data_IF_176664062653
#
_entry.id   IF_176664062653
#
_cell.length_a   1.000
_cell.length_b   1.000
_cell.length_c   1.000
_cell.angle_alpha   90.00
_cell.angle_beta   90.00
_cell.angle_gamma   90.00
#
_symmetry.space_group_name_H-M   'P 1'
#
loop_
_entity.id
_entity.type
_entity.pdbx_description
1 polymer ?
#
# COMPACT_ATOMS: atom_id res chain seq x y z
N UNK A 1 51.48 40.42 -32.51
CA UNK A 1 52.25 39.44 -31.73
C UNK A 1 50.79 38.80 -31.85
N UNK A 2 50.24 37.41 -32.43
CA UNK A 2 49.53 36.93 -32.33
C UNK A 2 49.57 35.90 -30.59
N UNK A 3 48.87 35.75 -29.48
CA UNK A 3 49.15 34.90 -28.64
C UNK A 3 47.93 34.39 -28.38
N UNK A 4 47.56 32.92 -28.67
CA UNK A 4 46.55 32.01 -29.00
C UNK A 4 45.43 31.21 -28.32
N UNK A 5 44.22 32.27 -28.75
CA UNK A 5 42.92 31.50 -27.48
C UNK A 5 42.81 30.02 -27.62
N UNK A 6 43.83 29.03 -27.86
CA UNK A 6 43.52 27.80 -27.50
C UNK A 6 43.83 27.14 -26.28
N UNK A 7 44.67 28.40 -25.43
CA UNK A 7 44.68 27.16 -23.95
C UNK A 7 44.30 27.80 -22.95
N UNK A 8 43.03 28.80 -23.73
CA UNK A 8 42.25 28.75 -21.88
C UNK A 8 41.04 27.97 -21.74
N UNK A 9 40.71 27.28 -23.14
CA UNK A 9 40.12 26.34 -23.34
C UNK A 9 39.91 25.28 -22.95
N UNK A 10 41.39 24.60 -22.42
CA UNK A 10 41.80 23.46 -21.90
C UNK A 10 41.54 23.16 -20.46
N UNK A 11 41.48 24.47 -19.71
CA UNK A 11 41.36 24.63 -18.26
C UNK A 11 39.49 24.55 -17.80
N UNK A 12 38.52 25.11 -18.47
CA UNK A 12 37.18 25.08 -18.02
C UNK A 12 36.79 23.90 -18.26
N UNK A 13 37.47 22.95 -19.12
CA UNK A 13 36.85 21.53 -19.18
C UNK A 13 37.30 20.85 -18.45
N UNK A 14 37.84 20.79 -16.89
CA UNK A 14 38.31 20.01 -16.71
C UNK A 14 37.71 19.96 -14.97
N UNK A 15 36.87 21.16 -14.82
CA UNK A 15 36.13 21.47 -13.52
C UNK A 15 34.72 21.06 -13.19
N UNK A 16 34.12 20.49 -14.08
CA UNK A 16 32.34 20.45 -14.54
C UNK A 16 32.04 18.63 -14.45
N UNK A 17 32.93 18.40 -14.11
CA UNK A 17 32.79 16.50 -13.84
C UNK A 17 32.62 15.84 -12.22
N UNK A 18 32.45 16.85 -11.48
CA UNK A 18 32.52 16.58 -9.83
C UNK A 18 30.84 16.66 -9.46
N UNK A 19 30.24 15.44 -9.36
CA UNK A 19 28.96 15.43 -8.78
C UNK A 19 28.33 15.73 -9.27
N UNK A 20 27.24 14.92 -10.14
CA UNK A 20 25.45 14.37 -10.05
C UNK A 20 26.06 12.91 -9.38
N UNK A 21 26.11 13.47 -7.83
CA UNK A 21 25.99 12.23 -7.51
C UNK A 21 24.25 12.04 -7.67
N UNK A 22 23.70 10.47 -7.87
CA UNK A 22 22.78 10.12 -8.56
C UNK A 22 22.46 10.15 -6.79
N UNK A 23 21.32 10.81 -6.38
CA UNK A 23 20.53 10.71 -5.15
C UNK A 23 20.39 9.15 -4.88
N UNK A 24 20.99 8.25 -4.61
CA UNK A 24 20.40 6.89 -3.97
C UNK A 24 19.45 7.10 -3.45
N UNK A 25 18.04 6.96 -4.01
CA UNK A 25 16.77 6.85 -3.24
C UNK A 25 16.65 5.25 -2.80
N UNK A 26 17.28 5.65 -1.37
CA UNK A 26 16.94 4.28 -0.35
C UNK A 26 15.74 4.16 -0.22
N UNK A 27 16.03 2.85 -0.64
CA UNK A 27 14.88 1.81 -1.24
C UNK A 27 14.75 1.22 0.69
N UNK A 28 13.35 1.29 0.76
CA UNK A 28 13.19 0.64 2.20
C UNK A 28 12.26 -1.10 1.64
N UNK A 29 12.39 -1.87 2.83
CA UNK A 29 12.30 -3.43 2.50
C UNK A 29 11.64 -3.41 3.91
N UNK A 30 10.62 -4.64 3.89
CA UNK A 30 10.14 -4.71 4.83
C UNK A 30 8.66 -3.74 5.40
N UNK A 31 8.68 -2.74 4.61
CA UNK A 31 7.27 -1.68 4.71
C UNK A 31 6.72 -1.71 3.99
N UNK A 32 6.40 -2.38 2.89
CA UNK A 32 5.50 -2.26 1.67
C UNK A 32 5.49 -3.61 1.40
N UNK A 33 4.45 -4.17 1.50
CA UNK A 33 3.60 -5.53 0.93
C UNK A 33 2.04 -5.32 0.18
N UNK A 34 2.01 -6.44 -0.51
CA UNK A 34 0.63 -6.43 -1.18
C UNK A 34 0.25 -7.33 -1.97
N UNK A 35 -0.67 -7.87 -1.60
CA UNK A 35 -1.46 -9.41 -1.74
C UNK A 35 -3.06 -8.72 -3.33
N UNK A 36 -3.91 -9.72 -3.60
CA UNK A 36 -4.75 -9.42 -4.25
C UNK A 36 -6.05 -9.64 -3.85
N UNK A 37 -7.25 -9.50 -4.52
CA UNK A 37 -8.46 -10.32 -4.07
C UNK A 37 -9.22 -10.55 -5.35
N UNK A 38 -9.72 -11.71 -5.36
CA UNK A 38 -10.73 -11.59 -6.64
C UNK A 38 -12.11 -12.40 -6.09
N UNK A 39 -13.47 -12.31 -6.64
CA UNK A 39 -14.63 -12.61 -6.44
C UNK A 39 -15.03 -12.18 -5.51
N UNK A 40 -14.92 -11.09 -5.32
CA UNK A 40 -15.64 -10.30 -4.03
C UNK A 40 -16.62 -9.42 -4.65
N UNK A 41 -17.56 -9.40 -3.97
CA UNK A 41 -18.93 -8.75 -3.91
C UNK A 41 -20.05 -9.82 -5.08
N UNK A 42 -19.24 -10.82 -5.36
CA UNK A 42 -20.18 -11.94 -6.30
C UNK A 42 -21.50 -12.73 -5.30
N UNK A 43 -22.83 -12.20 -5.43
CA UNK A 43 -23.73 -13.20 -4.50
C UNK A 43 -23.48 -14.01 -4.66
N UNK A 44 -23.58 -14.67 -3.06
CA UNK A 44 -23.54 -16.31 -2.73
C UNK A 44 -22.46 -16.34 -2.60
N UNK A 45 -21.12 -15.85 -3.09
CA UNK A 45 -20.27 -16.24 -2.78
C UNK A 45 -19.15 -15.55 -1.43
N UNK A 46 -18.50 -16.00 -0.35
CA UNK A 46 -17.03 -15.84 0.52
C UNK A 46 -16.72 -14.81 0.48
N UNK A 47 -16.60 -13.58 1.15
CA UNK A 47 -15.56 -12.48 0.85
C UNK A 47 -14.09 -13.13 1.43
N UNK A 48 -13.38 -12.51 1.26
CA UNK A 48 -11.70 -12.91 1.66
C UNK A 48 -11.42 -11.57 2.69
N UNK A 49 -10.61 -12.16 3.49
CA UNK A 49 -10.18 -11.25 5.02
C UNK A 49 -8.59 -11.18 4.85
N UNK A 50 -7.93 -10.10 5.24
CA UNK A 50 -6.81 -9.79 5.49
C UNK A 50 -6.21 -9.38 7.22
N UNK A 51 -5.56 -10.28 7.52
CA UNK A 51 -4.62 -10.70 8.73
C UNK A 51 -4.05 -9.61 9.03
N UNK A 52 -3.87 -8.51 9.73
CA UNK A 52 -2.38 -7.61 9.93
C UNK A 52 -2.02 -7.71 12.05
N UNK A 53 -1.04 -8.47 11.85
CA UNK A 53 -0.18 -8.40 12.87
C UNK A 53 0.86 -7.34 13.45
N UNK A 54 1.01 -7.09 14.26
CA UNK A 54 1.71 -6.02 14.68
C UNK A 54 2.85 -7.02 15.91
N UNK A 55 4.15 -7.86 15.67
CA UNK A 55 4.76 -8.58 16.18
C UNK A 55 5.14 -7.84 17.39
N UNK A 56 5.16 -6.51 17.89
CA UNK A 56 5.73 -5.56 18.76
C UNK A 56 7.59 -5.59 18.96
N UNK A 57 8.08 -5.81 17.91
CA UNK A 57 9.70 -5.86 17.88
C UNK A 57 9.99 -4.15 18.25
N UNK A 58 8.92 -3.55 17.37
CA UNK A 58 9.72 -2.13 17.16
C UNK A 58 9.51 -1.17 19.48
N UNK A 59 8.41 -2.08 19.62
CA UNK A 59 8.12 -2.18 21.10
C UNK A 59 6.69 -0.88 21.09
N UNK A 60 6.01 -0.73 20.07
CA UNK A 60 5.29 0.49 19.57
C UNK A 60 3.96 0.15 18.75
N UNK A 61 3.13 1.18 18.75
CA UNK A 61 2.28 0.80 17.70
C UNK A 61 2.67 1.42 16.36
N UNK A 62 2.16 0.71 15.42
CA UNK A 62 2.67 0.71 14.11
C UNK A 62 1.43 1.49 13.34
N UNK A 63 0.92 1.67 12.04
CA UNK A 63 0.15 1.74 11.61
C UNK A 63 0.42 1.31 10.29
N UNK A 64 -0.80 0.64 10.08
CA UNK A 64 -1.34 0.01 8.31
C UNK A 64 -1.61 0.63 7.75
N UNK A 65 -1.05 1.33 6.55
CA UNK A 65 -1.49 2.24 5.37
C UNK A 65 -2.03 1.58 4.20
N UNK A 66 -3.05 1.84 4.45
CA UNK A 66 -4.00 0.32 3.10
C UNK A 66 -4.31 1.14 2.33
N UNK A 67 -4.13 1.01 0.77
CA UNK A 67 -4.35 1.61 -0.08
C UNK A 67 -4.98 0.14 -1.23
N UNK A 68 -6.34 0.26 -1.83
CA UNK A 68 -6.87 -0.47 -2.97
C UNK A 68 -7.31 -0.01 -4.16
N UNK A 69 -6.76 -0.79 -4.88
CA UNK A 69 -6.49 -0.57 -6.25
C UNK A 69 -7.69 -1.37 -6.75
N UNK A 70 -8.09 -1.27 -7.73
CA UNK A 70 -8.95 -2.01 -9.09
C UNK A 70 -8.54 -2.56 -9.79
N UNK A 71 -8.64 -3.36 -10.85
CA UNK A 71 -7.99 -4.23 -11.59
C UNK A 71 -7.46 -3.54 -12.69
N UNK A 72 -8.35 -1.99 -13.30
CA UNK A 72 -7.92 -0.72 -14.20
C UNK A 72 -6.55 0.08 -13.27
N UNK A 73 -6.29 -0.28 -12.48
CA UNK A 73 -5.17 0.54 -11.27
C UNK A 73 -6.08 1.71 -11.01
N UNK A 74 -7.24 1.71 -10.56
CA UNK A 74 -7.39 2.98 -9.71
C UNK A 74 -7.79 2.42 -8.55
N UNK A 75 -7.05 3.48 -7.63
CA UNK A 75 -7.61 3.41 -6.42
C UNK A 75 -8.93 3.48 -5.60
N UNK A 76 -9.42 2.73 -5.66
CA UNK A 76 -10.95 2.65 -4.85
C UNK A 76 -10.83 2.90 -3.23
N UNK A 77 -10.19 3.00 -2.79
CA UNK A 77 -10.32 3.03 -1.00
C UNK A 77 -9.41 3.29 -0.80
N UNK A 78 -9.06 3.89 0.30
CA UNK A 78 -7.45 3.90 1.51
C UNK A 78 -7.96 4.39 2.66
N UNK A 79 -7.21 4.19 3.66
CA UNK A 79 -6.93 3.79 4.70
C UNK A 79 -5.97 3.99 5.91
N UNK A 80 -6.12 4.53 7.02
CA UNK A 80 -5.11 3.80 7.75
C UNK A 80 -5.72 3.70 9.05
N UNK A 81 -4.69 2.51 9.66
CA UNK A 81 -5.09 1.84 11.04
C UNK A 81 -3.88 1.50 11.43
N UNK A 82 -4.67 1.74 13.49
CA UNK A 82 -3.38 1.35 14.33
C UNK A 82 -3.38 -0.03 14.76
N UNK A 83 -1.99 -0.34 14.60
CA UNK A 83 -1.54 -1.53 15.40
C UNK A 83 -1.01 -1.70 16.31
N UNK A 84 -1.38 -2.30 18.10
CA UNK A 84 -0.91 -2.82 19.12
C UNK A 84 0.01 -3.75 19.22
N UNK A 85 0.72 -3.52 19.36
CA UNK A 85 2.30 -4.49 19.87
C UNK A 85 1.52 -5.85 20.35
N UNK A 86 1.63 -7.10 19.24
CA UNK A 86 0.97 -8.11 19.62
C UNK A 86 -0.98 -8.16 19.40
N UNK A 87 -1.34 -7.54 18.94
CA UNK A 87 -2.56 -7.15 18.16
C UNK A 87 -2.36 -7.53 17.17
N UNK A 88 -3.80 -8.58 16.62
CA UNK A 88 -4.19 -8.56 15.35
C UNK A 88 -5.69 -8.15 14.71
N UNK A 89 -5.30 -7.27 13.85
CA UNK A 89 -6.62 -6.67 12.95
C UNK A 89 -6.99 -7.76 11.95
N UNK A 90 -8.13 -7.62 11.68
CA UNK A 90 -8.72 -8.46 10.61
C UNK A 90 -9.58 -7.39 10.14
N UNK A 91 -9.77 -7.44 8.61
CA UNK A 91 -10.29 -7.12 7.64
C UNK A 91 -10.98 -7.61 6.76
N UNK A 92 -12.41 -7.30 6.46
CA UNK A 92 -13.21 -7.80 5.66
C UNK A 92 -12.93 -7.17 4.22
N UNK A 93 -12.81 -8.23 3.07
CA UNK A 93 -12.10 -7.40 2.25
C UNK A 93 -13.76 -6.73 1.30
N UNK A 94 -14.81 -7.09 1.47
CA UNK A 94 -15.67 -6.70 1.01
C UNK A 94 -16.33 -5.41 2.03
N UNK A 95 -16.67 -5.85 2.79
CA UNK A 95 -17.13 -4.85 4.12
C UNK A 95 -16.07 -3.84 4.51
N UNK A 96 -14.77 -4.05 4.65
CA UNK A 96 -13.91 -3.02 4.83
C UNK A 96 -13.10 -2.30 4.01
N UNK A 97 -12.70 -2.98 2.92
CA UNK A 97 -11.69 -2.50 2.02
C UNK A 97 -12.86 -1.95 0.78
N UNK A 98 -13.67 -2.19 0.16
CA UNK A 98 -14.64 -2.45 -0.71
C UNK A 98 -16.07 -2.04 -1.08
N UNK A 99 -16.46 -1.51 0.26
CA UNK A 99 -17.95 -1.17 0.93
C UNK A 99 -18.43 0.74 -0.25
N UNK A 100 -17.25 1.16 0.17
CA UNK A 100 -17.40 2.78 -0.26
C UNK A 100 -16.54 2.67 -0.77
N UNK A 101 -16.29 2.32 -2.21
CA UNK A 101 -15.58 2.94 -3.18
C UNK A 101 -15.79 4.01 -3.88
N UNK A 102 -14.47 5.02 -4.09
CA UNK A 102 -14.55 6.41 -4.86
C UNK A 102 -15.37 6.45 -5.92
N UNK A 103 -15.78 5.30 -6.79
CA UNK A 103 -16.72 4.98 -8.16
C UNK A 103 -17.52 5.06 -7.74
N UNK A 104 -18.24 4.99 -6.82
CA UNK A 104 -19.64 3.59 -6.15
C UNK A 104 -19.52 2.65 -7.15
N UNK A 105 -18.41 2.21 -7.72
CA UNK A 105 -18.68 0.27 -7.76
C UNK A 105 -17.93 -0.75 -7.14
N UNK A 106 -18.16 -1.46 -6.50
CA UNK A 106 -17.71 -2.80 -5.93
C UNK A 106 -16.64 -3.41 -6.83
N UNK A 107 -15.22 -2.91 -6.69
CA UNK A 107 -14.34 -4.05 -7.31
C UNK A 107 -14.58 -5.52 -7.30
N UNK A 108 -14.36 -5.98 -8.06
CA UNK A 108 -14.70 -7.64 -7.63
C UNK A 108 -13.28 -8.18 -7.66
N UNK A 109 -12.08 -7.53 -8.13
CA UNK A 109 -10.94 -8.04 -8.17
C UNK A 109 -10.12 -7.06 -8.06
N UNK A 110 -9.09 -7.24 -7.33
CA UNK A 110 -8.23 -5.70 -7.24
C UNK A 110 -6.70 -6.10 -6.22
N UNK A 111 -5.72 -5.49 -6.27
CA UNK A 111 -4.66 -5.32 -5.20
C UNK A 111 -4.77 -4.54 -4.38
N UNK A 112 -4.28 -5.41 -3.21
CA UNK A 112 -4.71 -4.23 -1.71
C UNK A 112 -2.70 -4.01 -1.26
N UNK A 113 -2.40 -2.70 -1.19
CA UNK A 113 -1.57 -2.74 -0.70
C UNK A 113 -1.02 -2.03 0.37
N UNK A 114 -0.08 -2.27 1.17
CA UNK A 114 -0.21 -1.98 2.57
C UNK A 114 1.09 -1.33 2.91
N UNK A 115 1.14 -0.16 3.49
CA UNK A 115 2.49 0.15 4.00
C UNK A 115 2.65 0.80 5.33
N UNK A 116 3.68 -0.41 6.15
CA UNK A 116 4.08 0.05 7.32
C UNK A 116 4.26 1.26 7.61
N UNK A 117 4.30 1.60 8.68
CA UNK A 117 4.58 3.30 9.38
C UNK A 117 4.65 3.48 10.83
N UNK A 118 5.50 4.71 11.08
CA UNK A 118 5.74 5.02 12.36
C UNK A 118 3.96 5.50 12.92
N UNK A 119 3.80 4.96 13.94
CA UNK A 119 2.45 5.99 14.88
C UNK A 119 2.67 7.53 14.80
N UNK A 120 2.24 8.17 13.51
CA UNK A 120 1.58 10.07 13.68
C UNK A 120 0.11 9.97 13.50
N UNK A 121 -0.53 9.05 13.54
CA UNK A 121 -1.52 9.16 13.74
C UNK A 121 -3.00 8.79 12.35
N UNK A 122 -2.20 7.75 11.64
CA UNK A 122 -2.37 7.04 10.89
C UNK A 122 -2.89 7.12 10.01
N UNK A 123 -2.54 8.52 9.41
CA UNK A 123 -3.43 9.18 7.38
C UNK A 123 -2.49 8.70 6.44
N UNK A 124 -3.00 7.66 6.00
CA UNK A 124 -2.99 7.49 4.84
C UNK A 124 -2.22 8.62 3.57
N UNK A 125 -3.38 9.59 4.03
CA UNK A 125 -2.79 10.53 2.67
C UNK A 125 -1.57 11.42 2.88
N UNK A 126 -1.38 11.40 4.49
CA UNK A 126 -0.20 11.68 5.24
C UNK A 126 0.98 12.23 5.07
N UNK A 127 2.17 13.04 4.91
CA UNK A 127 3.77 12.52 4.75
C UNK A 127 4.15 11.38 6.23
N UNK A 128 4.50 10.19 6.02
CA UNK A 128 5.02 9.12 6.92
C UNK A 128 6.35 8.42 6.79
N UNK A 129 6.95 8.12 7.76
CA UNK A 129 8.54 7.32 8.31
C UNK A 129 7.44 6.16 7.89
N UNK A 130 7.73 4.67 7.08
CA UNK A 130 8.04 3.79 6.87
C UNK A 130 8.61 2.93 7.86
N UNK A 131 8.33 2.47 8.70
CA UNK A 131 8.80 1.65 9.81
C UNK A 131 8.80 0.33 9.65
N UNK A 132 9.69 -0.64 9.52
CA UNK A 132 9.28 -2.28 9.25
C UNK A 132 8.33 -2.88 10.35
N UNK A 133 8.33 -4.55 10.35
CA UNK A 133 7.63 -5.06 11.52
C UNK A 133 6.17 -5.54 10.98
N UNK A 134 5.29 -4.83 10.53
CA UNK A 134 3.75 -5.19 10.40
C UNK A 134 4.07 -6.65 10.10
N UNK A 135 3.23 -7.79 9.92
CA UNK A 135 2.47 -9.28 8.79
C UNK A 135 1.40 -9.26 8.70
N UNK A 136 1.09 -10.12 7.02
CA UNK A 136 -0.07 -9.53 6.78
C UNK A 136 0.18 -11.03 6.09
N UNK A 137 -1.16 -11.53 6.23
CA UNK A 137 -2.15 -12.45 5.25
C UNK A 137 -3.55 -12.09 4.74
N UNK A 138 -3.46 -12.40 3.13
CA UNK A 138 -4.93 -12.89 2.78
C UNK A 138 -4.80 -14.03 2.14
N UNK A 139 -6.41 -14.02 2.36
CA UNK A 139 -7.54 -14.99 1.66
C UNK A 139 -7.42 -15.31 1.07
N UNK A 140 -7.46 -15.84 -0.12
CA UNK A 140 -8.38 -15.98 -1.75
C UNK A 140 -9.28 -16.43 -1.92
N UNK A 141 -10.39 -15.98 -2.55
CA UNK A 141 -11.57 -16.79 -3.16
C UNK A 141 -11.47 -17.20 -4.24
N UNK A 142 -11.22 -18.50 -4.49
CA UNK A 142 -11.14 -19.42 -5.91
C UNK A 142 -11.93 -19.31 -6.55
N UNK A 143 -12.25 -19.40 -8.07
CA UNK A 143 -13.82 -19.52 -8.90
C UNK A 143 -13.08 -21.07 -9.27
N UNK A 144 -13.60 -21.98 -8.92
CA UNK A 144 -12.95 -23.41 -9.71
C UNK A 144 -14.33 -24.26 -9.88
N UNK A 145 -14.40 -24.60 -11.27
CA UNK A 145 -15.52 -25.21 -12.12
C UNK A 145 -15.21 -26.97 -11.66
N UNK A 146 -16.39 -27.76 -11.34
CA UNK A 146 -16.67 -28.98 -10.63
C UNK A 146 -17.51 -29.62 -11.44
N UNK A 147 -17.90 -29.96 -12.68
CA UNK A 147 -18.34 -30.47 -13.41
C UNK A 147 -19.22 -29.31 -14.08
N UNK A 148 -20.90 -29.25 -13.74
CA UNK A 148 -21.35 -27.95 -13.95
C UNK A 148 -21.17 -27.34 -12.74
N UNK A 149 -21.15 -27.26 -11.59
CA UNK A 149 -21.06 -26.42 -10.49
C UNK A 149 -20.05 -25.34 -10.24
N UNK A 150 -19.73 -24.23 -10.22
CA UNK A 150 -18.78 -23.16 -9.72
C UNK A 150 -18.56 -23.65 -8.20
N UNK A 151 -17.97 -23.84 -7.26
CA UNK A 151 -17.01 -23.83 -5.77
C UNK A 151 -16.15 -22.57 -5.65
N UNK A 152 -16.17 -22.13 -4.49
CA UNK A 152 -15.29 -21.28 -4.14
C UNK A 152 -14.37 -21.33 -3.12
N UNK A 153 -13.18 -22.27 -3.13
CA UNK A 153 -12.47 -22.68 -1.91
C UNK A 153 -11.50 -21.31 -2.17
N UNK A 154 -11.78 -21.40 -0.23
CA UNK A 154 -10.52 -20.67 0.28
C UNK A 154 -9.44 -20.94 0.71
N UNK A 155 -8.03 -20.31 0.35
CA UNK A 155 -6.75 -20.49 0.63
C UNK A 155 -6.06 -19.33 1.18
N UNK A 156 -5.41 -19.27 1.74
CA UNK A 156 -4.28 -18.29 2.46
C UNK A 156 -3.12 -18.01 2.36
N UNK A 157 -2.42 -16.59 1.60
CA UNK A 157 -1.24 -16.87 2.01
C UNK A 157 -0.85 -15.55 2.74
N UNK A 158 0.92 -15.24 2.85
CA UNK A 158 1.30 -14.08 3.01
C UNK A 158 0.76 -12.77 1.95
N UNK A 159 1.24 -11.27 2.31
CA UNK A 159 1.56 -10.58 1.69
C UNK A 159 2.96 -10.67 1.28
N UNK A 160 3.51 -9.94 -0.01
CA UNK A 160 4.75 -10.42 -0.53
C UNK A 160 5.01 -9.14 -0.95
N UNK A 161 6.28 -8.94 -0.26
CA UNK A 161 7.37 -8.00 0.17
C UNK A 161 7.73 -7.26 -1.27
N UNK A 162 7.58 -6.18 -1.33
CA UNK A 162 7.91 -5.39 -2.49
C UNK A 162 8.59 -4.10 -1.94
N UNK A 163 9.76 -3.60 -2.58
CA UNK A 163 10.61 -2.25 -2.63
C UNK A 163 9.83 -0.92 -2.92
N UNK A 164 10.14 -0.17 -1.32
CA UNK A 164 9.31 1.15 -1.36
C UNK A 164 10.13 1.87 -2.16
N UNK A 165 9.75 2.12 -2.76
CA UNK A 165 10.02 3.66 -3.61
C UNK A 165 9.82 5.18 -2.86
N UNK A 166 9.77 5.87 -3.10
CA UNK A 166 9.76 7.50 -3.03
C UNK A 166 8.67 8.23 -3.82
N UNK A 167 8.65 7.74 -5.08
CA UNK A 167 7.77 7.88 -6.56
C UNK A 167 6.45 6.86 -5.82
N UNK A 168 6.88 5.89 -5.02
CA UNK A 168 5.01 5.04 -5.03
C UNK A 168 4.70 5.22 -4.40
N UNK A 169 5.61 5.68 -2.49
CA UNK A 169 4.97 6.10 -2.13
C UNK A 169 4.51 7.68 -1.82
N UNK A 170 5.02 8.56 -2.85
CA UNK A 170 4.28 10.14 -2.94
C UNK A 170 2.88 9.21 -3.61
N UNK A 171 2.70 8.53 -4.66
CA UNK A 171 1.55 8.28 -5.35
C UNK A 171 0.51 7.80 -4.53
N UNK A 172 1.00 7.02 -3.64
CA UNK A 172 -0.39 6.67 -2.90
C UNK A 172 -0.94 7.50 -2.19
N UNK A 173 -0.06 8.19 -1.22
CA UNK A 173 -0.47 9.48 -0.57
C UNK A 173 -1.26 10.33 -1.22
N UNK A 174 -0.96 10.92 -2.29
CA UNK A 174 -1.14 11.52 -2.88
C UNK A 174 -3.18 11.35 -3.76
N UNK A 175 -3.02 10.16 -4.33
CA UNK A 175 -4.27 9.58 -4.89
C UNK A 175 -5.10 9.35 -3.49
N UNK A 176 -4.85 9.10 -2.15
CA UNK A 176 -5.98 8.97 -0.91
C UNK A 176 -6.14 10.22 -0.62
N UNK A 177 -4.96 10.97 -0.91
CA UNK A 177 -5.65 12.90 -0.45
C UNK A 177 -6.42 13.26 -1.49
N UNK A 178 -6.40 12.81 -2.43
CA UNK A 178 -7.33 13.59 -3.66
C UNK A 178 -8.53 12.90 -3.16
N UNK A 179 -8.62 11.43 -3.52
CA UNK A 179 -9.89 11.14 -2.38
C UNK A 179 -10.38 11.40 -1.05
N UNK A 180 -10.10 11.87 -0.12
CA UNK A 180 -10.36 12.05 0.83
C UNK A 180 -11.00 14.04 0.67
N UNK A 181 -10.43 14.70 -0.49
CA UNK A 181 -10.69 15.88 -0.98
C UNK A 181 -12.23 16.01 -1.28
N UNK A 182 -11.84 15.28 -2.37
CA UNK A 182 -12.78 15.07 -3.63
C UNK A 182 -13.98 13.71 -3.77
N UNK A 183 -13.82 12.52 -2.92
CA UNK A 183 -14.51 11.88 -2.75
C UNK A 183 -15.87 12.00 -2.23
N UNK A 184 -15.86 13.07 -1.37
CA UNK A 184 -17.71 13.40 -0.41
C UNK A 184 -17.45 12.28 0.50
N UNK A 185 -16.54 11.38 1.05
CA UNK A 185 -16.83 10.51 1.73
C UNK A 185 -16.53 9.23 0.91
N UNK A 186 -16.49 9.47 0.03
CA UNK A 186 -16.33 7.97 -0.81
C UNK A 186 -14.78 7.90 -1.03
N UNK A 187 -14.48 6.27 -1.41
CA UNK A 187 -12.99 6.11 -1.35
C UNK A 187 -12.28 5.81 0.22
N UNK A 188 -13.10 5.87 1.26
CA UNK A 188 -12.49 5.50 3.17
C UNK A 188 -12.78 4.40 3.17
N UNK A 189 -11.87 3.45 3.16
CA UNK A 189 -12.00 2.12 3.79
C UNK A 189 -11.87 2.30 5.81
N UNK A 190 -12.33 1.19 6.26
CA UNK A 190 -12.14 1.09 8.01
C UNK A 190 -11.50 0.08 8.14
N UNK A 191 -10.99 -0.04 9.89
CA UNK A 191 -10.05 -0.65 10.29
C UNK A 191 -10.66 -1.96 10.40
N UNK A 192 -11.73 -2.40 10.60
CA UNK A 192 -12.46 -3.43 10.68
C UNK A 192 -12.65 -3.68 12.23
N UNK A 193 -12.03 -5.18 12.58
CA UNK A 193 -12.17 -5.45 13.99
C UNK A 193 -10.44 -6.26 14.47
N UNK A 194 -10.54 -6.24 16.17
CA UNK A 194 -9.26 -6.39 16.48
C UNK A 194 -8.51 -4.80 17.08
N UNK A 195 -7.29 -5.16 17.30
CA UNK A 195 -6.83 -4.11 18.15
C UNK A 195 -7.31 -2.69 18.86
N UNK A 196 -8.25 -3.54 19.24
CA UNK A 196 -8.67 -2.63 20.20
C UNK A 196 -8.16 -2.80 21.55
N UNK A 197 -7.16 -0.95 22.11
CA UNK A 197 -6.91 -0.45 23.06
C UNK A 197 -8.03 -0.90 23.75
N UNK A 198 -7.57 -1.08 25.29
CA UNK A 198 -8.76 -0.79 26.07
C UNK A 198 -8.21 0.15 27.10
#
# INVERSE_FOLDING_TARGET
MRISGLKLLAFAAAVTCLAFASVGWGQTTDVYRLNYFANNGVAGVPTATVRIDNPGVTGGTLCSLIYVFNWDQQMAECCGCKNTPNGLRTLDVFADLTDNPLTGRIPTEGVIKIVSAKNNGCNAAANVSPTPNLREWATHVQAVRVGTATTYPITETEFTDSVLGATELANLQAQCGFIGILGSGQGVCTCGRGDSTH
#
